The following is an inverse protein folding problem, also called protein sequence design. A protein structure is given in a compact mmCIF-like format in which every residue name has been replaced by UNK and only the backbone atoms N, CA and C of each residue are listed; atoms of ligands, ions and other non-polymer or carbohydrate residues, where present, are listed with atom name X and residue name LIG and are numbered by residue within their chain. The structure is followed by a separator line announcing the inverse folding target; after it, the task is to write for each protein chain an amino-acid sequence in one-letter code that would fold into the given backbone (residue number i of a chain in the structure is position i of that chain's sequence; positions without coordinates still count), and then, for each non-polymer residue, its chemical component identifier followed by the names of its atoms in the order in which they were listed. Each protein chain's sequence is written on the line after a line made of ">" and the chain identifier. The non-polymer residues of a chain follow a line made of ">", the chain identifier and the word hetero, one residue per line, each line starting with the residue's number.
data_IF_081142282192
#
_entry.id   IF_081142282192
#
_cell.length_a   1.000
_cell.length_b   1.000
_cell.length_c   1.000
_cell.angle_alpha   90.00
_cell.angle_beta   90.00
_cell.angle_gamma   90.00
#
_symmetry.space_group_name_H-M   'P 1'
#
loop_
_entity.id
_entity.type
_entity.pdbx_description
1 polymer ?
#
# COMPACT_ATOMS: atom_id res chain seq x y z
N UNK A 1 6.92 4.63 -20.46
CA UNK A 1 6.47 4.96 -19.39
C UNK A 1 5.39 4.22 -19.02
N UNK A 2 4.79 3.84 -19.91
CA UNK A 2 3.75 3.12 -19.69
C UNK A 2 4.13 1.85 -19.31
N UNK A 3 5.25 1.56 -19.35
CA UNK A 3 5.74 0.38 -19.01
C UNK A 3 5.97 0.34 -17.58
N UNK A 4 5.97 1.32 -16.99
CA UNK A 4 6.19 1.40 -15.64
C UNK A 4 4.95 1.16 -14.91
N UNK A 5 3.99 1.86 -15.28
CA UNK A 5 2.75 1.72 -14.67
C UNK A 5 2.42 0.36 -14.62
N UNK A 6 2.58 -0.28 -15.66
CA UNK A 6 2.30 -1.58 -15.74
C UNK A 6 2.91 -2.30 -14.64
N UNK A 7 4.12 -2.20 -14.53
CA UNK A 7 4.82 -2.84 -13.53
C UNK A 7 4.33 -2.34 -12.22
N UNK A 8 3.99 -1.41 -12.01
CA UNK A 8 3.51 -0.84 -10.81
C UNK A 8 2.25 -1.52 -10.40
N UNK A 9 1.30 -1.44 -11.26
CA UNK A 9 0.04 -2.04 -11.00
C UNK A 9 0.27 -3.41 -10.52
N UNK A 10 0.95 -4.14 -11.31
CA UNK A 10 1.24 -5.46 -10.97
C UNK A 10 1.71 -5.55 -9.58
N UNK A 11 2.66 -4.79 -9.30
CA UNK A 11 3.21 -4.77 -8.02
C UNK A 11 2.37 -3.99 -7.07
N UNK A 12 1.36 -3.66 -7.23
CA UNK A 12 0.48 -2.91 -6.40
C UNK A 12 -0.49 -3.82 -5.70
N UNK A 13 -1.15 -4.55 -6.40
CA UNK A 13 -2.10 -5.45 -5.86
C UNK A 13 -1.45 -6.32 -4.87
N UNK A 14 -0.51 -7.04 -5.34
CA UNK A 14 0.19 -7.91 -4.51
C UNK A 14 0.63 -7.21 -3.29
N UNK A 15 0.85 -5.97 -3.43
CA UNK A 15 1.27 -5.19 -2.35
C UNK A 15 0.20 -4.37 -1.77
N UNK A 16 -0.94 -4.80 -1.85
CA UNK A 16 -2.04 -4.12 -1.34
C UNK A 16 -2.22 -4.58 0.06
N UNK A 17 -2.62 -5.17 0.54
CA UNK A 17 -2.83 -5.66 1.85
C UNK A 17 -1.66 -5.35 2.72
N UNK A 18 -1.30 -4.15 2.76
CA UNK A 18 -0.21 -3.71 3.54
C UNK A 18 -0.41 -2.29 3.94
N UNK A 19 -0.80 -1.54 2.98
CA UNK A 19 -1.03 -0.17 3.21
C UNK A 19 -1.93 0.04 4.37
N UNK A 20 -2.90 -0.72 4.38
CA UNK A 20 -3.83 -0.62 5.42
C UNK A 20 -3.17 -0.55 6.73
N UNK A 21 -2.13 -1.20 6.79
CA UNK A 21 -1.41 -1.21 7.98
C UNK A 21 -0.23 -0.46 7.84
N UNK A 22 -0.07 0.43 7.45
CA UNK A 22 1.02 1.22 7.27
C UNK A 22 0.87 2.31 8.11
N UNK A 23 -0.12 2.95 7.94
CA UNK A 23 -0.38 4.01 8.67
C UNK A 23 -0.97 3.75 9.94
N UNK A 24 -1.91 3.09 9.97
CA UNK A 24 -2.56 2.77 11.11
C UNK A 24 -1.68 2.38 11.98
N UNK A 25 -0.85 1.62 11.51
CA UNK A 25 0.04 1.17 12.22
C UNK A 25 0.77 2.08 12.65
N UNK A 26 1.13 2.87 11.99
CA UNK A 26 1.83 3.79 12.29
C UNK A 26 1.26 4.41 13.12
N UNK A 27 0.49 4.45 13.37
CA UNK A 27 -0.13 5.01 14.14
C UNK A 27 -1.08 4.55 14.73
N UNK A 28 -1.28 4.31 15.29
CA UNK A 28 -2.16 3.86 15.90
C UNK A 28 -2.46 4.31 16.66
N UNK A 29 -3.34 4.42 16.88
CA UNK A 29 -3.72 4.83 17.60
C UNK A 29 -4.63 4.78 17.90
N UNK A 30 -4.92 4.64 18.25
CA UNK A 30 -5.77 4.58 18.56
C UNK A 30 -6.42 5.09 18.83
N UNK A 31 -7.07 5.24 18.80
CA UNK A 31 -7.73 5.72 19.04
C UNK A 31 -8.21 5.67 19.34
N UNK A 32 -8.47 5.96 19.79
CA UNK A 32 -8.94 5.96 20.12
C UNK A 32 -9.16 6.15 20.38
#
# INVERSE_FOLDING_TARGET
>A
TSSIVHLCAISLIRYWSITQAIEYNLKRTPRR
#
